data_IF_930219079365
#
_entry.id   IF_930219079365
#
_cell.length_a   1.000
_cell.length_b   1.000
_cell.length_c   1.000
_cell.angle_alpha   90.00
_cell.angle_beta   90.00
_cell.angle_gamma   90.00
#
_symmetry.space_group_name_H-M   'P 1'
#
loop_
_entity.id
_entity.type
_entity.pdbx_description
1 polymer ?
#
# COMPACT_ATOMS: atom_id res chain seq x y z
N UNK A 1 -19.74 -8.48 38.63
CA UNK A 1 -19.74 -10.30 37.97
C UNK A 1 -20.49 -9.72 36.85
N UNK A 2 -20.04 -9.49 35.86
CA UNK A 2 -18.65 -9.22 35.15
C UNK A 2 -19.15 -9.57 33.37
N UNK A 3 -19.01 -8.44 32.49
CA UNK A 3 -18.75 -8.07 31.30
C UNK A 3 -18.59 -9.37 30.58
N UNK A 4 -19.06 -9.44 29.50
CA UNK A 4 -18.84 -10.55 28.79
C UNK A 4 -18.31 -10.23 27.50
N UNK A 5 -16.43 -10.33 27.25
CA UNK A 5 -16.05 -9.65 26.06
C UNK A 5 -16.32 -10.15 25.03
N UNK A 6 -16.55 -9.35 23.99
CA UNK A 6 -16.56 -9.71 22.54
C UNK A 6 -15.22 -10.34 22.23
N UNK A 7 -15.34 -11.55 21.91
CA UNK A 7 -13.81 -11.31 21.14
C UNK A 7 -13.56 -11.20 19.27
N UNK A 8 -13.07 -9.88 18.88
CA UNK A 8 -12.40 -9.43 18.03
C UNK A 8 -11.82 -10.60 17.40
N UNK A 9 -12.35 -12.13 16.59
CA UNK A 9 -11.22 -12.62 16.11
C UNK A 9 -10.73 -11.94 14.94
N UNK A 10 -9.33 -11.53 15.19
CA UNK A 10 -8.65 -11.27 14.44
C UNK A 10 -8.09 -12.30 13.28
N UNK A 11 -8.72 -12.43 12.22
CA UNK A 11 -8.11 -13.31 11.08
C UNK A 11 -6.97 -12.82 10.67
N UNK A 12 -6.07 -12.73 11.46
CA UNK A 12 -4.70 -12.66 10.02
C UNK A 12 -4.34 -13.76 9.90
N UNK A 13 -5.30 -13.75 8.42
CA UNK A 13 -5.33 -14.81 6.96
C UNK A 13 -3.86 -14.52 6.75
N UNK A 14 -2.97 -15.76 7.03
CA UNK A 14 -1.74 -16.19 6.12
C UNK A 14 -1.84 -15.88 5.07
N UNK A 15 -1.56 -14.74 4.50
CA UNK A 15 -1.27 -14.46 3.63
C UNK A 15 0.36 -15.71 2.93
N UNK A 16 0.17 -16.63 2.51
CA UNK A 16 0.49 -17.91 2.14
C UNK A 16 1.03 -17.22 0.79
N UNK A 17 2.15 -17.00 0.74
CA UNK A 17 3.94 -16.92 -0.10
C UNK A 17 3.72 -17.18 -1.73
N UNK A 18 2.24 -16.16 -1.87
CA UNK A 18 1.58 -16.41 -3.59
C UNK A 18 0.87 -15.28 -3.67
N UNK A 19 1.44 -14.09 -3.65
CA UNK A 19 0.66 -12.85 -3.94
C UNK A 19 -0.78 -12.57 -4.41
N UNK A 20 -1.48 -11.73 -3.89
CA UNK A 20 -2.86 -11.96 -4.80
C UNK A 20 -2.50 -10.79 -6.02
N UNK A 21 -2.56 -11.89 -7.05
CA UNK A 21 -2.29 -11.72 -8.45
C UNK A 21 -2.89 -10.52 -9.37
N UNK A 22 -4.24 -10.31 -8.41
CA UNK A 22 -5.45 -9.11 -8.74
C UNK A 22 -4.56 -7.70 -9.50
N UNK A 23 -4.40 -7.12 -9.93
CA UNK A 23 -3.80 -5.42 -10.84
C UNK A 23 -4.58 -4.71 -9.86
N UNK A 24 -5.84 -4.98 -9.18
CA UNK A 24 -6.93 -4.04 -8.89
C UNK A 24 -6.30 -4.15 -7.20
N UNK A 25 -5.61 -5.37 -6.56
CA UNK A 25 -5.77 -5.38 -5.58
C UNK A 25 -5.47 -4.40 -4.26
N UNK A 26 -6.08 -3.84 -3.81
CA UNK A 26 -5.89 -3.13 -2.15
C UNK A 26 -5.25 -3.69 -0.97
N UNK A 27 -4.75 -3.84 -0.74
CA UNK A 27 -4.48 -4.28 0.84
C UNK A 27 -4.66 -3.34 1.88
N UNK A 28 -5.54 -4.26 2.71
CA UNK A 28 -5.84 -3.21 4.24
C UNK A 28 -4.77 -2.34 4.58
N UNK A 29 -3.87 -2.18 4.47
CA UNK A 29 -2.38 -1.62 4.60
C UNK A 29 -2.42 -0.24 3.53
N UNK A 30 -3.17 -0.11 2.61
CA UNK A 30 -3.17 1.24 1.36
C UNK A 30 -3.93 2.14 2.18
N UNK A 31 -3.25 2.74 2.17
CA UNK A 31 -3.69 4.44 2.32
C UNK A 31 -4.17 5.51 1.42
N UNK A 32 -5.10 5.92 0.83
CA UNK A 32 -4.86 6.42 -0.65
C UNK A 32 -5.14 7.79 -0.12
N UNK A 33 -4.99 8.53 1.27
CA UNK A 33 -4.48 9.71 1.39
C UNK A 33 -3.33 10.01 1.92
N UNK A 34 -2.17 8.50 2.24
CA UNK A 34 -1.03 8.35 2.50
C UNK A 34 -0.11 8.71 1.36
N UNK A 35 0.97 10.05 1.85
CA UNK A 35 1.74 10.38 0.30
C UNK A 35 2.88 8.88 -0.08
N UNK A 36 2.84 8.74 -1.18
CA UNK A 36 3.68 7.45 -1.47
C UNK A 36 4.85 7.79 -1.50
N UNK A 37 5.77 9.18 -1.54
CA UNK A 37 6.86 9.72 -1.45
C UNK A 37 7.20 10.59 -0.53
N UNK A 38 8.16 10.32 0.13
CA UNK A 38 8.58 11.78 1.62
C UNK A 38 8.45 12.85 0.56
N UNK A 39 8.99 13.01 -0.36
CA UNK A 39 8.96 14.25 -1.16
C UNK A 39 7.87 14.68 -1.99
N UNK A 40 7.39 16.08 -1.38
CA UNK A 40 5.82 16.64 -2.32
C UNK A 40 6.17 17.16 -3.56
N UNK A 41 5.69 16.83 -4.54
CA UNK A 41 5.95 17.40 -5.92
C UNK A 41 5.49 19.18 -5.87
N UNK A 42 6.28 19.35 -6.42
CA UNK A 42 6.44 21.23 -6.91
C UNK A 42 6.72 21.30 -8.12
N UNK A 43 6.55 20.42 -9.06
CA UNK A 43 6.69 21.18 -10.77
C UNK A 43 8.15 21.56 -10.67
N UNK A 44 8.99 22.21 -10.18
CA UNK A 44 10.40 21.85 -10.28
C UNK A 44 11.00 21.35 -10.38
N UNK A 45 10.51 19.99 -9.41
CA UNK A 45 11.47 18.48 -8.99
C UNK A 45 11.12 17.58 -9.32
N UNK A 46 10.31 17.51 -10.48
CA UNK A 46 9.60 16.28 -11.36
C UNK A 46 10.62 15.18 -11.35
N UNK A 47 11.78 15.08 -12.01
CA UNK A 47 12.82 14.18 -12.44
C UNK A 47 13.34 13.50 -11.35
N UNK A 48 13.26 14.28 -9.49
CA UNK A 48 13.32 13.68 -8.61
C UNK A 48 12.64 12.57 -7.93
N UNK A 49 11.64 13.66 -8.15
CA UNK A 49 9.78 13.29 -7.66
C UNK A 49 9.40 11.83 -8.65
N UNK A 50 9.63 11.72 -9.88
CA UNK A 50 8.99 10.80 -10.79
C UNK A 50 9.61 9.41 -10.31
N UNK A 51 11.33 9.18 -10.41
CA UNK A 51 12.24 8.64 -9.77
C UNK A 51 11.86 7.82 -8.49
N UNK A 52 11.03 8.51 -7.43
CA UNK A 52 10.89 7.70 -6.23
C UNK A 52 9.81 7.41 -5.91
N UNK A 53 8.62 8.05 -6.94
CA UNK A 53 7.88 7.64 -7.23
C UNK A 53 7.60 5.75 -7.85
N UNK A 54 8.09 5.62 -9.16
CA UNK A 54 8.78 4.66 -9.29
C UNK A 54 8.99 3.48 -8.78
N UNK A 55 9.99 3.92 -8.01
CA UNK A 55 10.87 2.77 -6.92
C UNK A 55 9.74 2.35 -6.27
N UNK A 56 8.88 3.06 -5.35
CA UNK A 56 7.75 2.70 -4.55
C UNK A 56 6.67 1.79 -5.14
N UNK A 57 6.28 1.92 -6.47
CA UNK A 57 5.28 1.29 -6.68
C UNK A 57 6.06 -0.09 -7.39
N UNK A 58 7.20 0.01 -7.90
CA UNK A 58 8.10 -1.32 -7.84
C UNK A 58 7.97 -2.13 -6.25
N UNK A 59 8.28 -1.61 -5.95
CA UNK A 59 8.42 -2.11 -4.18
C UNK A 59 7.22 -3.28 -3.76
N UNK A 60 5.75 -2.50 -4.03
CA UNK A 60 4.36 -2.77 -3.83
C UNK A 60 4.27 -3.82 -5.24
N UNK A 61 5.10 -3.90 -5.86
CA UNK A 61 4.41 -4.73 -7.33
C UNK A 61 2.85 -3.96 -7.98
N UNK A 62 3.33 -2.90 -8.46
CA UNK A 62 2.31 -1.91 -8.80
C UNK A 62 2.62 -1.10 -9.88
N UNK A 63 3.69 -1.79 -10.65
CA UNK A 63 4.21 -1.10 -11.66
C UNK A 63 3.49 -0.67 -12.96
N UNK A 64 2.43 -1.31 -12.92
CA UNK A 64 1.14 -1.00 -14.36
C UNK A 64 0.30 0.26 -13.74
N UNK A 65 0.87 0.48 -12.67
CA UNK A 65 -0.09 2.41 -12.06
C UNK A 65 0.16 3.19 -13.08
N UNK A 66 1.80 3.56 -13.60
CA UNK A 66 1.71 4.51 -14.58
C UNK A 66 2.32 4.26 -15.85
N UNK A 67 1.49 4.18 -16.68
CA UNK A 67 1.96 4.20 -18.16
C UNK A 67 1.91 5.18 -18.49
#
# INVERSE_FOLDING_TARGET
MAAEEAQVRNNGGNQTTGGNLDPFFIASSDNPISSLVAVQFSGQNFIRWSRSVKRVLVAKNKEGFIT
#
